data_IF_953491586088
#
_entry.id   IF_953491586088
#
_cell.length_a   1.000
_cell.length_b   1.000
_cell.length_c   1.000
_cell.angle_alpha   90.00
_cell.angle_beta   90.00
_cell.angle_gamma   90.00
#
_symmetry.space_group_name_H-M   'P 1'
#
loop_
_entity.id
_entity.type
_entity.pdbx_description
1 polymer ?
#
# COMPACT_ATOMS: atom_id res chain seq x y z
N UNK A 1 -10.71 11.17 1.65
CA UNK A 1 -10.54 10.90 2.60
C UNK A 1 -11.19 10.33 3.63
N UNK A 2 -12.31 10.46 3.96
CA UNK A 2 -13.21 9.59 5.32
C UNK A 2 -13.06 8.41 5.04
N UNK A 3 -13.34 7.85 3.72
CA UNK A 3 -13.50 6.28 3.23
C UNK A 3 -12.07 5.96 3.39
N UNK A 4 -10.80 6.64 3.23
CA UNK A 4 -9.53 6.03 3.70
C UNK A 4 -8.96 5.83 4.95
N UNK A 5 -9.62 6.63 5.81
CA UNK A 5 -9.02 6.73 7.25
C UNK A 5 -10.58 5.50 7.65
N UNK A 6 -11.72 5.62 6.81
CA UNK A 6 -12.52 4.45 8.26
C UNK A 6 -11.89 2.89 7.68
N UNK A 7 -11.19 2.53 6.31
CA UNK A 7 -10.78 1.09 5.91
C UNK A 7 -9.53 1.07 6.79
N UNK A 8 -8.75 1.75 7.32
CA UNK A 8 -7.47 1.51 7.79
C UNK A 8 -8.00 1.38 9.37
N UNK A 9 -9.24 1.90 9.88
CA UNK A 9 -9.33 2.14 11.69
C UNK A 9 -10.22 0.52 11.39
N UNK A 10 -10.60 0.30 10.63
CA UNK A 10 -11.26 -0.84 10.24
C UNK A 10 -10.63 -2.03 10.22
N UNK A 11 -9.46 -1.90 9.55
CA UNK A 11 -8.66 -3.05 9.25
C UNK A 11 -7.87 -2.68 10.91
N UNK A 12 -7.39 -2.03 11.66
CA UNK A 12 -7.08 -2.05 12.87
C UNK A 12 -7.58 -2.46 14.01
N UNK A 13 -8.70 -2.31 14.22
CA UNK A 13 -9.62 -2.83 14.77
C UNK A 13 -9.61 -4.49 15.10
N UNK A 14 -9.96 -4.94 13.49
CA UNK A 14 -10.00 -6.76 13.30
C UNK A 14 -8.40 -6.61 13.74
N UNK A 15 -7.41 -6.08 13.76
CA UNK A 15 -6.14 -6.75 14.23
C UNK A 15 -5.97 -7.16 15.90
N UNK A 16 -6.74 -6.49 16.80
CA UNK A 16 -6.84 -5.74 18.13
C UNK A 16 -7.65 -7.24 18.40
N UNK A 17 -8.80 -7.82 17.44
CA UNK A 17 -9.65 -8.62 18.48
C UNK A 17 -9.39 -10.03 17.67
N UNK A 18 -8.89 -10.12 16.51
CA UNK A 18 -7.72 -11.12 15.77
C UNK A 18 -6.46 -11.62 16.62
N UNK A 19 -5.57 -10.67 16.51
CA UNK A 19 -4.43 -11.14 17.21
C UNK A 19 -3.75 -10.34 18.38
N UNK A 20 -4.49 -9.84 19.37
CA UNK A 20 -4.21 -8.96 20.18
C UNK A 20 -3.76 -7.98 20.15
N UNK A 21 -3.04 -7.50 21.29
CA UNK A 21 -2.97 -6.19 21.47
C UNK A 21 -1.30 -5.68 20.91
N UNK A 22 -0.79 -4.71 20.46
CA UNK A 22 0.19 -4.74 20.08
C UNK A 22 1.16 -4.21 21.41
N UNK A 23 2.47 -5.26 20.86
CA UNK A 23 3.81 -5.74 21.85
C UNK A 23 3.80 -6.80 21.92
N UNK A 24 2.37 -7.62 21.64
CA UNK A 24 2.61 -9.49 21.25
C UNK A 24 3.56 -9.65 20.23
N UNK A 25 4.31 -11.21 19.89
CA UNK A 25 5.30 -11.12 18.80
C UNK A 25 3.49 -11.10 17.70
N UNK A 26 2.82 -11.83 18.18
CA UNK A 26 2.00 -12.31 16.85
C UNK A 26 0.90 -10.70 15.95
N UNK A 27 0.98 -9.79 17.48
CA UNK A 27 0.46 -8.52 16.87
C UNK A 27 1.87 -7.72 16.01
N UNK A 28 3.16 -8.03 16.87
CA UNK A 28 4.03 -6.97 15.94
C UNK A 28 3.37 -7.65 14.04
N UNK A 29 3.77 -8.91 14.50
CA UNK A 29 4.03 -9.74 12.78
C UNK A 29 3.00 -8.90 11.98
N UNK A 30 1.38 -8.61 12.91
CA UNK A 30 0.28 -8.39 12.14
C UNK A 30 0.28 -6.65 11.67
N UNK A 31 1.45 -6.27 12.36
CA UNK A 31 1.55 -4.64 12.22
C UNK A 31 2.57 -4.65 11.16
N UNK A 32 3.53 -5.61 10.68
CA UNK A 32 4.00 -5.37 9.35
C UNK A 32 3.08 -5.49 8.41
N UNK A 33 1.86 -6.38 8.10
CA UNK A 33 1.28 -7.09 7.34
C UNK A 33 -0.18 -5.66 7.30
N UNK A 34 -0.51 -5.00 7.96
CA UNK A 34 -0.87 -3.75 8.02
C UNK A 34 -0.16 -2.38 7.36
N UNK A 35 0.86 -1.93 7.42
CA UNK A 35 1.72 -1.25 6.90
C UNK A 35 1.88 -1.55 5.25
N UNK A 36 1.96 -2.82 5.24
CA UNK A 36 2.03 -3.54 4.19
C UNK A 36 0.44 -3.00 3.13
N UNK A 37 -0.46 -3.29 4.08
CA UNK A 37 -1.75 -2.87 3.33
C UNK A 37 -2.15 -1.43 3.25
N UNK A 38 -1.65 -0.47 4.09
CA UNK A 38 -1.66 0.59 4.33
C UNK A 38 -1.05 1.25 2.58
N UNK A 39 0.27 0.16 2.51
CA UNK A 39 0.75 0.78 1.39
C UNK A 39 0.32 1.05 0.13
N UNK A 40 -0.65 -0.47 0.20
CA UNK A 40 -1.29 -0.51 -1.15
C UNK A 40 -2.67 0.19 -1.62
N UNK A 41 -3.31 0.63 -0.38
CA UNK A 41 -4.14 1.38 -0.24
C UNK A 41 -3.97 3.13 -0.95
N UNK A 42 -2.85 3.59 -0.41
CA UNK A 42 -1.74 4.37 -0.72
C UNK A 42 -1.76 4.41 -2.17
N UNK A 43 -1.36 3.75 -2.79
CA UNK A 43 -0.91 3.56 -4.05
C UNK A 43 -2.19 3.43 -5.24
N UNK A 44 -2.89 2.71 -4.35
CA UNK A 44 -4.76 2.21 -4.90
C UNK A 44 -5.44 3.75 -5.32
N UNK A 45 -5.00 4.86 -3.91
CA UNK A 45 -5.63 6.16 -3.83
C UNK A 45 -4.68 7.17 -4.91
N UNK A 46 -3.24 7.08 -5.42
CA UNK A 46 -2.79 7.95 -6.11
C UNK A 46 -3.42 7.50 -7.21
N UNK A 47 -3.45 6.45 -7.60
CA UNK A 47 -3.93 6.01 -9.15
C UNK A 47 -5.19 6.65 -9.08
N UNK A 48 -5.95 6.63 -8.25
CA UNK A 48 -7.82 6.81 -8.33
C UNK A 48 -7.30 8.58 -8.82
N UNK A 49 -6.63 9.38 -7.83
CA UNK A 49 -6.55 10.99 -7.87
C UNK A 49 -5.85 11.14 -9.32
N UNK A 50 -4.94 10.47 -9.92
CA UNK A 50 -4.69 10.75 -11.36
C UNK A 50 -5.38 10.39 -12.36
N UNK A 51 -6.47 9.50 -11.96
CA UNK A 51 -7.77 9.14 -13.01
C UNK A 51 -7.10 7.71 -14.03
N UNK A 52 -6.38 6.87 -13.16
CA UNK A 52 -5.57 5.58 -14.34
C UNK A 52 -6.09 4.42 -13.82
N UNK A 53 -6.46 4.03 -14.98
CA UNK A 53 -6.94 2.66 -14.50
C UNK A 53 -5.53 1.65 -14.13
N UNK A 54 -6.26 0.48 -13.49
CA UNK A 54 -4.55 -0.37 -13.18
C UNK A 54 -4.05 -0.73 -14.48
N UNK A 55 -4.67 -1.05 -15.36
CA UNK A 55 -3.98 -1.15 -16.81
C UNK A 55 -2.88 -0.23 -17.51
N UNK A 56 -4.00 1.19 -16.86
CA UNK A 56 -3.19 2.27 -17.46
C UNK A 56 -1.36 2.74 -16.57
N UNK A 57 -1.85 2.32 -15.88
CA UNK A 57 -0.89 2.50 -14.89
C UNK A 57 0.53 1.77 -14.84
N UNK A 58 -0.20 0.20 -14.78
CA UNK A 58 0.59 -0.89 -15.43
C UNK A 58 1.44 -0.72 -16.99
N UNK A 59 1.13 -0.09 -17.78
CA UNK A 59 1.91 0.80 -18.67
C UNK A 59 2.50 1.58 -19.07
N UNK A 60 2.74 2.75 -17.57
CA UNK A 60 3.08 3.86 -18.03
C UNK A 60 4.35 3.24 -16.84
N UNK A 61 4.13 1.88 -16.39
CA UNK A 61 5.32 1.61 -15.25
C UNK A 61 6.55 0.01 -16.23
N UNK A 62 5.73 -0.29 -17.07
CA UNK A 62 6.26 -1.05 -17.75
C UNK A 62 6.41 -2.88 -17.16
N UNK A 63 4.66 -2.79 -16.31
CA UNK A 63 4.91 -4.11 -15.90
C UNK A 63 3.11 -4.44 -16.49
N UNK A 64 2.74 -5.37 -15.67
CA UNK A 64 1.01 -6.08 -15.69
C UNK A 64 -0.02 -5.30 -14.62
N UNK A 65 -1.50 -5.36 -15.42
CA UNK A 65 -2.20 -4.89 -14.51
C UNK A 65 -2.29 -6.08 -13.36
N UNK A 66 -2.07 -7.21 -13.62
CA UNK A 66 -2.14 -8.22 -12.42
C UNK A 66 -0.98 -8.06 -11.38
N UNK A 67 -0.10 -7.41 -11.44
CA UNK A 67 0.51 -6.77 -10.76
C UNK A 67 0.33 -5.65 -9.96
N UNK A 68 -0.41 -5.25 -10.29
CA UNK A 68 -0.60 -3.38 -9.96
C UNK A 68 -1.71 -3.80 -9.09
N UNK A 69 -2.85 -5.00 -9.47
CA UNK A 69 -4.03 -5.53 -8.44
C UNK A 69 -3.49 -6.22 -7.17
N UNK A 70 -2.06 -6.94 -7.44
CA UNK A 70 -1.83 -8.07 -6.67
C UNK A 70 -1.11 -6.82 -5.45
N UNK A 71 -0.24 -5.61 -6.18
CA UNK A 71 0.23 -4.89 -4.70
C UNK A 71 -0.88 -4.28 -4.20
N UNK A 72 -1.65 -3.42 -4.88
CA UNK A 72 -2.97 -2.40 -4.08
C UNK A 72 -3.37 -3.29 -3.21
N UNK A 73 -3.64 -4.70 -3.37
CA UNK A 73 -4.26 -5.49 -2.23
C UNK A 73 -3.35 -5.88 -1.12
N UNK A 74 -2.01 -5.96 -1.64
CA UNK A 74 -1.07 -6.24 -0.60
C UNK A 74 0.51 -5.99 -1.04
N UNK A 75 1.49 -5.05 -0.44
CA UNK A 75 2.40 -4.62 -1.07
C UNK A 75 3.53 -5.12 -0.06
N UNK A 76 3.73 -6.53 0.16
CA UNK A 76 4.65 -7.03 1.22
C UNK A 76 5.86 -7.23 0.96
N UNK A 77 5.34 -7.46 -0.62
CA UNK A 77 6.52 -8.16 -1.20
C UNK A 77 6.98 -7.12 -2.44
N UNK A 78 6.51 -5.99 -2.51
CA UNK A 78 6.66 -4.60 -3.55
C UNK A 78 8.44 -4.43 -3.30
N UNK A 79 9.33 -4.20 -3.84
CA UNK A 79 10.59 -4.01 -4.43
C UNK A 79 10.56 -1.91 -3.88
N UNK A 80 11.35 -2.00 -3.45
CA UNK A 80 12.22 -0.33 -3.15
C UNK A 80 12.00 0.05 -4.65
N UNK A 81 13.20 -0.51 -5.74
CA UNK A 81 12.90 0.19 -7.18
C UNK A 81 12.06 -0.13 -7.79
N UNK A 82 10.62 -0.92 -7.66
CA UNK A 82 9.20 -0.94 -8.31
C UNK A 82 8.83 0.07 -7.48
N UNK A 83 8.61 0.37 -6.44
CA UNK A 83 7.54 1.30 -5.85
C UNK A 83 8.52 2.63 -6.58
N UNK A 84 9.43 2.88 -6.10
CA UNK A 84 10.42 4.26 -6.96
C UNK A 84 9.86 4.26 -8.23
N UNK A 85 9.72 3.49 -9.38
CA UNK A 85 9.43 3.29 -10.77
C UNK A 85 8.00 3.86 -10.52
N UNK A 86 7.33 2.96 -9.97
CA UNK A 86 5.62 3.32 -10.09
C UNK A 86 5.59 4.96 -9.58
N UNK A 87 6.07 5.43 -8.56
CA UNK A 87 5.75 6.84 -8.46
C UNK A 87 6.42 7.62 -9.26
N UNK A 88 7.23 7.23 -9.36
CA UNK A 88 8.09 8.41 -10.33
C UNK A 88 7.56 8.30 -11.91
N UNK A 89 7.57 7.53 -12.64
CA UNK A 89 6.85 7.07 -14.21
C UNK A 89 5.36 6.73 -13.98
N UNK A 90 4.52 6.36 -12.88
CA UNK A 90 3.72 6.22 -13.25
C UNK A 90 2.78 7.36 -12.58
N UNK A 91 3.22 7.81 -12.05
CA UNK A 91 2.66 9.03 -10.74
C UNK A 91 3.47 10.91 -11.03
N UNK A 92 4.29 10.70 -12.06
CA UNK A 92 5.11 11.53 -12.08
C UNK A 92 5.63 12.38 -11.03
N UNK A 93 5.70 11.59 -9.79
CA UNK A 93 6.04 12.29 -8.36
C UNK A 93 7.78 11.74 -7.88
N UNK A 94 7.95 11.53 -6.56
CA UNK A 94 9.32 11.31 -6.37
C UNK A 94 8.62 10.51 -4.60
N UNK A 95 9.66 9.69 -4.40
CA UNK A 95 9.74 8.77 -3.17
C UNK A 95 10.26 9.39 -2.12
N UNK A 96 9.58 9.55 -1.39
CA UNK A 96 11.06 9.92 0.23
C UNK A 96 10.46 9.15 0.79
N UNK A 97 11.45 8.55 1.48
CA UNK A 97 11.27 7.52 2.76
C UNK A 97 11.85 8.61 4.42
N UNK A 98 11.30 8.11 4.99
CA UNK A 98 11.60 8.90 6.66
C UNK A 98 11.49 7.51 7.29
N UNK A 99 12.58 7.40 8.25
CA UNK A 99 12.73 6.45 9.33
C UNK A 99 12.59 6.99 10.60
N UNK A 100 11.68 5.85 11.41
CA UNK A 100 11.60 6.84 12.85
C UNK A 100 12.31 5.78 13.72
N UNK A 101 12.78 6.46 14.51
CA UNK A 101 13.65 5.31 15.78
C UNK A 101 13.68 5.33 17.18
#
# INVERSE_FOLDING_TARGET
MKKKTNKLTSFTSHLDEQYGKKGTESREKYEQEFEAFKLGVMLAELRHDKGLTQEQLANKCGTTKTYISRIENNASDIRLSTLMRIISQGFGGHLKLNVEI
#
